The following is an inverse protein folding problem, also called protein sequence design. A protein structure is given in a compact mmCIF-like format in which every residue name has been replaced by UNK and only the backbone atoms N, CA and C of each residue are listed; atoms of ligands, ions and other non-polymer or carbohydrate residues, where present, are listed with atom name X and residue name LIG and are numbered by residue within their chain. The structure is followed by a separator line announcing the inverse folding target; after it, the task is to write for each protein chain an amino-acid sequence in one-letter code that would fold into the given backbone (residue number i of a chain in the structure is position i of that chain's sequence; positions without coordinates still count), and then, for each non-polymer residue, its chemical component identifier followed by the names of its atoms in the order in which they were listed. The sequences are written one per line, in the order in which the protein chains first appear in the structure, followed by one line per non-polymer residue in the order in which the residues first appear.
data_IF_880744621631
#
_entry.id   IF_880744621631
#
_cell.length_a   1.000
_cell.length_b   1.000
_cell.length_c   1.000
_cell.angle_alpha   90.00
_cell.angle_beta   90.00
_cell.angle_gamma   90.00
#
_symmetry.space_group_name_H-M   'P 1'
#
loop_
_entity.id
_entity.type
_entity.pdbx_description
1 polymer ?
#
# COMPACT_ATOMS: atom_id res chain seq x y z
N UNK A 1 -6.93 20.84 54.94
CA UNK A 1 -5.15 20.26 54.35
C UNK A 1 -5.14 18.66 53.76
N UNK A 2 -5.37 17.62 54.24
CA UNK A 2 -5.53 16.32 53.79
C UNK A 2 -5.91 16.27 52.39
N UNK A 3 -6.85 16.61 52.37
CA UNK A 3 -7.71 16.13 50.90
C UNK A 3 -7.13 17.55 49.29
N UNK A 4 -6.38 18.30 50.31
CA UNK A 4 -5.79 19.18 48.83
C UNK A 4 -4.25 18.62 48.84
N UNK A 5 -3.66 17.77 49.40
CA UNK A 5 -2.33 17.54 49.54
C UNK A 5 -2.73 16.03 48.76
N UNK A 6 -3.67 15.50 48.50
CA UNK A 6 -4.09 14.53 48.14
C UNK A 6 -4.25 14.69 46.56
N UNK A 7 -4.72 15.92 46.20
CA UNK A 7 -4.86 16.60 44.73
C UNK A 7 -3.42 17.04 44.36
N UNK A 8 -2.69 17.53 45.18
CA UNK A 8 -1.00 17.69 44.66
C UNK A 8 -0.48 16.48 44.29
N UNK A 9 -0.76 15.43 44.93
CA UNK A 9 -0.06 14.06 44.52
C UNK A 9 -0.63 13.43 43.52
N UNK A 10 -1.66 13.88 43.46
CA UNK A 10 -2.19 13.10 42.04
C UNK A 10 -1.97 13.84 40.68
N UNK A 11 -2.02 14.87 40.87
CA UNK A 11 -1.81 15.97 40.04
C UNK A 11 0.00 15.48 39.11
N UNK A 12 1.07 15.20 40.29
CA UNK A 12 2.60 15.11 40.24
C UNK A 12 2.42 13.89 39.74
N UNK A 13 1.69 12.97 39.89
CA UNK A 13 1.98 11.59 39.47
C UNK A 13 1.16 11.55 38.02
N UNK A 14 -0.16 11.93 37.48
CA UNK A 14 -0.79 12.27 36.69
C UNK A 14 0.79 12.85 35.48
N UNK A 15 1.00 13.86 35.73
CA UNK A 15 2.46 14.56 34.69
C UNK A 15 3.48 14.07 35.01
N UNK A 16 4.27 12.71 35.80
CA UNK A 16 5.36 11.97 36.13
C UNK A 16 5.02 10.58 34.95
N UNK A 17 3.72 10.44 35.47
CA UNK A 17 2.85 9.02 34.25
C UNK A 17 2.56 9.31 32.67
N UNK A 18 1.98 10.23 32.88
CA UNK A 18 1.74 10.24 31.11
C UNK A 18 2.39 10.50 29.90
N UNK A 19 3.26 11.05 30.25
CA UNK A 19 4.98 10.88 29.32
C UNK A 19 5.53 9.61 29.08
N UNK A 20 5.74 8.67 30.50
CA UNK A 20 6.10 7.65 30.35
C UNK A 20 5.25 6.49 29.61
N UNK A 21 3.84 7.09 30.08
CA UNK A 21 2.88 5.84 29.24
C UNK A 21 2.62 6.17 27.87
N UNK A 22 2.98 7.38 27.29
CA UNK A 22 3.04 8.20 25.98
C UNK A 22 4.18 7.57 24.90
N UNK A 23 5.37 7.64 25.37
CA UNK A 23 6.28 6.92 25.08
C UNK A 23 6.62 5.62 25.42
N UNK A 24 6.34 4.71 26.24
CA UNK A 24 5.92 3.16 26.36
C UNK A 24 4.99 3.24 25.35
N UNK A 25 4.03 3.46 24.95
CA UNK A 25 2.90 3.33 23.33
C UNK A 25 3.94 3.35 22.28
N UNK A 26 4.70 4.41 22.05
CA UNK A 26 5.65 4.53 21.36
C UNK A 26 6.49 2.82 20.55
N UNK A 27 7.13 2.73 22.21
CA UNK A 27 7.82 1.83 21.75
C UNK A 27 7.17 0.12 22.09
N UNK A 28 5.41 0.38 22.45
CA UNK A 28 5.01 -0.74 22.47
C UNK A 28 4.06 -0.89 21.07
N UNK A 29 4.10 -0.03 20.38
CA UNK A 29 3.36 0.24 19.26
C UNK A 29 4.64 -0.75 17.91
N UNK A 30 4.50 -1.67 17.76
CA UNK A 30 5.19 -2.57 16.59
C UNK A 30 5.07 -1.38 15.92
N UNK A 31 6.03 -1.15 15.52
CA UNK A 31 6.30 -0.59 14.02
C UNK A 31 5.72 -1.10 12.91
N UNK A 32 4.51 -1.12 12.29
CA UNK A 32 3.60 -2.15 11.40
C UNK A 32 4.84 -2.02 10.16
N UNK A 33 4.97 -3.19 9.27
CA UNK A 33 6.11 -3.43 8.18
C UNK A 33 5.75 -2.38 7.58
N UNK A 34 6.77 -1.85 6.27
CA UNK A 34 6.21 -1.28 5.70
C UNK A 34 7.30 -1.71 4.30
N UNK A 35 6.76 -1.68 3.02
CA UNK A 35 8.16 -1.77 1.85
C UNK A 35 8.93 -1.68 1.66
N UNK A 36 9.51 -2.28 1.22
CA UNK A 36 11.06 -2.08 0.86
C UNK A 36 11.31 -2.52 -0.52
N UNK A 37 11.83 -1.73 -1.49
CA UNK A 37 12.24 -2.05 -2.72
C UNK A 37 11.14 -2.88 -3.28
N UNK A 38 10.06 -2.26 -3.12
CA UNK A 38 9.04 -3.11 -3.64
C UNK A 38 8.08 -4.67 -2.73
N UNK A 39 8.32 -4.96 -1.70
CA UNK A 39 8.08 -6.38 -1.11
C UNK A 39 7.75 -5.92 0.08
N UNK A 40 6.83 -6.33 0.45
CA UNK A 40 6.28 -6.17 1.96
C UNK A 40 5.95 -7.59 2.70
N UNK A 41 6.99 -7.54 3.80
CA UNK A 41 7.08 -8.96 4.05
C UNK A 41 6.10 -9.23 5.77
N UNK A 42 4.84 -9.65 5.88
CA UNK A 42 4.04 -10.41 6.53
C UNK A 42 4.32 -11.74 6.95
N UNK A 43 4.78 -12.64 6.19
CA UNK A 43 5.33 -14.01 7.01
C UNK A 43 5.45 -14.19 8.20
N UNK A 44 5.69 -13.33 9.23
CA UNK A 44 6.08 -13.66 10.32
C UNK A 44 4.66 -13.03 11.06
N UNK A 45 3.83 -12.51 10.72
CA UNK A 45 2.11 -11.98 10.93
C UNK A 45 1.16 -12.74 10.97
N UNK A 46 0.53 -13.06 11.80
CA UNK A 46 -0.82 -13.65 11.53
C UNK A 46 -2.13 -12.52 11.27
N UNK A 47 -2.23 -12.46 10.17
CA UNK A 47 -3.25 -10.97 9.76
C UNK A 47 -4.64 -11.81 10.05
N UNK A 48 -5.08 -13.07 10.64
CA UNK A 48 -6.40 -13.24 11.25
C UNK A 48 -6.26 -12.74 12.95
N UNK A 49 -5.01 -12.44 13.23
CA UNK A 49 -5.01 -11.87 14.52
C UNK A 49 -4.89 -10.32 14.67
N UNK A 50 -3.88 -10.19 14.23
CA UNK A 50 -3.48 -8.57 13.61
C UNK A 50 -4.60 -7.91 12.86
N UNK A 51 -5.41 -8.58 12.39
CA UNK A 51 -6.19 -7.37 11.58
C UNK A 51 -5.71 -6.79 9.97
N UNK A 52 -6.43 -5.84 10.00
CA UNK A 52 -5.61 -4.96 8.53
C UNK A 52 -4.38 -4.08 8.79
N UNK A 53 -3.65 -4.42 7.56
CA UNK A 53 -2.63 -3.85 7.72
C UNK A 53 -1.94 -2.91 7.10
N UNK A 54 -1.11 -1.70 7.00
CA UNK A 54 -1.46 -0.62 5.48
C UNK A 54 -0.32 -1.40 5.01
N UNK A 55 -0.45 -0.96 3.96
CA UNK A 55 0.62 -1.53 2.68
C UNK A 55 1.67 -0.49 2.62
N UNK A 56 2.13 0.59 3.08
CA UNK A 56 3.08 1.55 3.19
C UNK A 56 4.28 1.07 2.84
N UNK A 57 4.93 2.30 2.28
CA UNK A 57 6.50 1.87 1.87
C UNK A 57 6.70 2.09 0.30
N UNK A 58 7.79 1.68 -0.19
CA UNK A 58 8.56 1.37 -1.65
C UNK A 58 7.71 0.61 -2.30
N UNK A 59 6.94 0.82 -3.32
CA UNK A 59 6.61 0.21 -4.36
C UNK A 59 6.88 0.47 -5.58
N UNK A 60 7.20 -0.49 -6.51
CA UNK A 60 7.50 -0.83 -8.20
C UNK A 60 6.77 0.34 -8.41
N UNK A 61 7.35 1.15 -9.94
CA UNK A 61 6.23 2.20 -10.50
C UNK A 61 7.01 2.40 -11.80
N UNK A 62 5.85 1.94 -12.66
CA UNK A 62 5.84 1.63 -13.90
C UNK A 62 5.26 3.03 -14.76
N UNK A 63 6.24 3.71 -14.92
CA UNK A 63 5.50 5.28 -15.69
C UNK A 63 5.13 5.26 -17.36
N UNK A 64 4.21 6.17 -17.67
CA UNK A 64 3.36 5.48 -19.00
C UNK A 64 3.30 4.32 -19.49
N UNK A 65 2.71 3.41 -18.42
CA UNK A 65 2.44 1.83 -18.23
C UNK A 65 0.89 1.61 -17.55
N UNK A 66 0.16 0.79 -18.48
CA UNK A 66 -0.69 0.26 -18.07
C UNK A 66 -0.78 -1.00 -18.26
N UNK A 67 -0.37 -1.83 -16.99
CA UNK A 67 -0.02 -3.22 -16.84
C UNK A 67 -1.02 -3.61 -16.20
N UNK A 68 -1.36 -4.81 -16.54
CA UNK A 68 -2.00 -6.37 -15.52
C UNK A 68 -1.25 -7.29 -15.62
N UNK A 69 -1.56 -8.27 -14.34
CA UNK A 69 -0.81 -9.28 -14.09
C UNK A 69 0.05 -9.89 -15.01
N UNK A 70 -0.51 -10.04 -16.07
CA UNK A 70 -0.39 -10.99 -17.49
C UNK A 70 1.04 -10.73 -17.55
N UNK A 71 1.36 -9.21 -17.78
CA UNK A 71 2.41 -8.28 -18.58
C UNK A 71 3.59 -8.94 -17.66
N UNK A 72 3.65 -9.20 -16.37
CA UNK A 72 4.92 -9.60 -15.84
C UNK A 72 4.68 -11.06 -15.75
N UNK A 73 3.97 -12.24 -16.55
CA UNK A 73 4.13 -13.33 -16.63
C UNK A 73 5.67 -13.85 -17.41
N UNK A 74 6.81 -14.37 -16.39
CA UNK A 74 7.81 -14.58 -18.05
C UNK A 74 7.39 -15.82 -18.02
N UNK A 75 6.49 -16.61 -18.35
CA UNK A 75 6.67 -17.65 -19.00
C UNK A 75 6.28 -17.70 -20.63
N UNK A 76 5.67 -16.23 -20.68
CA UNK A 76 5.02 -15.46 -21.67
C UNK A 76 6.79 -15.28 -22.71
N UNK A 77 6.41 -15.69 -23.93
CA UNK A 77 7.91 -15.32 -24.90
C UNK A 77 6.93 -14.15 -25.57
N UNK A 78 7.65 -13.15 -24.92
CA UNK A 78 7.38 -11.66 -25.49
C UNK A 78 8.78 -10.92 -25.77
N UNK A 79 9.00 -10.23 -27.16
CA UNK A 79 10.50 -9.68 -26.91
C UNK A 79 10.65 -8.76 -25.66
N UNK A 80 11.58 -8.59 -26.05
CA UNK A 80 12.37 -7.82 -24.37
C UNK A 80 12.06 -6.38 -24.35
N UNK A 81 11.63 -5.39 -25.62
CA UNK A 81 11.14 -4.33 -26.08
C UNK A 81 9.40 -4.21 -25.26
N UNK A 82 8.78 -5.20 -25.65
CA UNK A 82 7.64 -5.49 -24.88
C UNK A 82 7.44 -5.59 -23.45
N UNK A 83 8.61 -6.15 -23.08
CA UNK A 83 8.13 -6.37 -21.23
C UNK A 83 8.38 -4.57 -20.22
N UNK A 84 7.28 -4.95 -19.00
CA UNK A 84 7.09 -3.51 -18.42
C UNK A 84 8.93 -3.22 -17.96
N UNK A 85 8.92 -1.52 -18.52
CA UNK A 85 10.48 -1.03 -17.89
C UNK A 85 10.21 -0.47 -16.40
N UNK A 86 10.46 -1.23 -15.32
CA UNK A 86 10.68 -0.27 -14.25
C UNK A 86 11.63 0.81 -14.02
N UNK A 87 10.36 2.20 -13.73
CA UNK A 87 10.61 3.43 -13.77
C UNK A 87 11.72 4.02 -12.29
N UNK A 88 11.10 3.11 -11.20
CA UNK A 88 11.83 3.61 -10.29
C UNK A 88 11.00 2.85 -9.04
N UNK A 89 11.19 3.89 -7.70
CA UNK A 89 10.41 3.24 -6.33
C UNK A 89 9.74 4.39 -6.11
N UNK A 90 8.29 4.52 -5.87
CA UNK A 90 7.18 5.34 -5.24
C UNK A 90 7.12 4.77 -4.27
N UNK A 91 7.34 6.15 -2.94
CA UNK A 91 6.87 5.84 -1.86
C UNK A 91 5.09 6.43 -1.32
N UNK A 92 4.42 5.30 -1.26
CA UNK A 92 2.97 5.44 -1.12
C UNK A 92 2.83 4.86 0.55
N UNK A 93 1.71 6.08 1.00
CA UNK A 93 1.41 6.97 0.58
C UNK A 93 1.54 8.22 0.23
N UNK A 94 1.51 8.93 -0.79
CA UNK A 94 2.48 10.21 -1.51
C UNK A 94 2.05 11.17 -2.72
N UNK A 95 2.46 11.86 -2.79
CA UNK A 95 2.59 12.36 -4.33
C UNK A 95 2.62 11.58 -5.18
N UNK A 96 2.68 11.85 -6.46
CA UNK A 96 3.03 10.91 -7.53
C UNK A 96 4.08 11.81 -8.32
N UNK A 97 3.92 13.40 -8.12
CA UNK A 97 4.33 14.01 -9.27
C UNK A 97 5.72 14.53 -9.71
N UNK A 98 6.36 13.60 -8.75
CA UNK A 98 7.93 13.98 -8.82
C UNK A 98 8.05 12.03 -9.40
N UNK A 99 7.02 11.48 -9.52
CA UNK A 99 7.33 10.30 -10.07
C UNK A 99 6.44 10.18 -11.64
N UNK A 100 6.05 10.94 -11.96
CA UNK A 100 5.40 11.27 -12.93
C UNK A 100 6.00 12.09 -14.23
N UNK A 101 7.15 12.88 -13.99
CA UNK A 101 7.90 13.55 -14.72
C UNK A 101 8.90 12.78 -14.92
N UNK A 102 9.07 12.86 -16.42
CA UNK A 102 10.51 11.95 -17.14
C UNK A 102 11.60 12.58 -17.37
N UNK A 103 11.68 14.28 -17.06
CA UNK A 103 12.72 15.06 -17.43
C UNK A 103 13.11 15.61 -15.88
N UNK A 104 12.60 15.48 -15.21
CA UNK A 104 12.62 16.66 -14.08
C UNK A 104 11.70 17.49 -13.35
N UNK A 105 10.91 17.80 -14.74
CA UNK A 105 9.71 18.38 -14.94
C UNK A 105 8.71 18.30 -14.10
N UNK A 106 8.16 18.71 -12.89
CA UNK A 106 7.10 18.36 -12.12
C UNK A 106 5.49 18.23 -13.17
N UNK A 107 5.22 16.96 -13.93
CA UNK A 107 4.18 16.85 -14.19
C UNK A 107 2.50 16.59 -13.00
N UNK A 108 1.33 17.23 -13.61
CA UNK A 108 0.37 16.72 -12.94
C UNK A 108 -0.46 15.83 -13.45
N UNK A 109 -0.77 15.26 -14.50
CA UNK A 109 -1.42 14.73 -15.14
C UNK A 109 -0.14 13.26 -15.90
N UNK A 110 -1.19 12.66 -15.97
CA UNK A 110 -0.33 10.81 -16.68
C UNK A 110 -0.83 9.75 -16.29
N UNK A 111 -0.27 8.44 -16.67
CA UNK A 111 -1.29 7.42 -15.54
C UNK A 111 0.34 6.37 -15.81
N UNK A 112 0.36 5.47 -14.91
CA UNK A 112 1.23 4.42 -14.66
C UNK A 112 1.02 3.01 -13.78
N UNK A 113 1.66 2.33 -13.57
CA UNK A 113 1.63 1.14 -12.37
C UNK A 113 1.93 1.38 -11.69
N UNK A 114 1.69 0.83 -10.05
CA UNK A 114 2.10 0.77 -9.01
C UNK A 114 1.97 -1.17 -8.97
N UNK A 115 2.99 -1.76 -8.25
CA UNK A 115 3.86 -3.10 -8.06
C UNK A 115 4.18 -2.98 -6.52
N UNK A 116 3.46 -3.92 -5.61
CA UNK A 116 3.89 -4.32 -4.57
C UNK A 116 3.90 -6.23 -4.41
N UNK A 117 4.97 -6.57 -3.71
CA UNK A 117 4.90 -7.80 -3.84
C UNK A 117 4.73 -8.05 -2.12
N UNK A 118 3.46 -8.65 -1.82
CA UNK A 118 3.54 -8.96 0.10
C UNK A 118 3.58 -10.59 0.34
N UNK A 119 4.42 -10.97 1.04
CA UNK A 119 5.16 -12.32 1.59
C UNK A 119 4.41 -12.45 2.46
N UNK A 120 3.54 -13.67 2.72
CA UNK A 120 2.37 -14.37 4.05
C UNK A 120 2.68 -15.43 3.87
N UNK A 121 2.03 -15.64 4.95
CA UNK A 121 2.34 -17.45 5.76
C UNK A 121 2.46 -18.33 4.38
N UNK A 122 3.04 -19.49 4.28
CA UNK A 122 2.62 -20.40 2.77
C UNK A 122 1.61 -21.31 3.89
N UNK A 123 1.17 -21.89 2.28
CA UNK A 123 0.56 -23.47 3.00
C UNK A 123 -0.91 -23.13 3.70
N UNK A 124 -1.62 -21.92 3.61
CA UNK A 124 -2.92 -22.04 3.72
C UNK A 124 -3.69 -21.34 2.46
N UNK A 125 -5.04 -21.24 2.26
CA UNK A 125 -5.61 -20.70 1.55
C UNK A 125 -6.63 -19.87 2.01
N UNK A 126 -6.22 -18.47 1.73
CA UNK A 126 -7.21 -17.86 2.69
C UNK A 126 -7.98 -16.64 1.81
N UNK A 127 -9.39 -16.12 2.30
CA UNK A 127 -9.39 -14.74 1.64
C UNK A 127 -9.01 -13.59 2.06
N UNK A 128 -8.18 -13.02 1.14
CA UNK A 128 -7.49 -11.59 1.57
C UNK A 128 -8.55 -10.61 1.18
N UNK A 129 -8.30 -9.67 1.98
CA UNK A 129 -9.23 -8.03 1.82
C UNK A 129 -8.22 -7.14 1.12
N UNK A 130 -8.43 -6.29 -0.03
CA UNK A 130 -7.65 -4.65 0.14
C UNK A 130 -8.89 -3.91 -0.09
N UNK A 131 -8.65 -2.92 1.03
CA UNK A 131 -9.46 -1.71 1.23
C UNK A 131 -8.48 -0.65 0.17
N UNK A 132 -9.13 0.05 -0.61
CA UNK A 132 -8.27 1.09 -1.15
C UNK A 132 -9.29 2.58 -0.54
N UNK A 133 -8.19 3.78 0.17
CA UNK A 133 -9.04 4.71 0.05
C UNK A 133 -9.40 5.97 -0.36
N UNK A 134 -8.26 6.23 -1.42
CA UNK A 134 -8.05 7.44 -2.29
C UNK A 134 -7.18 6.98 -3.23
N UNK A 135 -7.54 7.32 -4.80
CA UNK A 135 -6.92 6.55 -5.72
C UNK A 135 -7.25 7.44 -6.75
N UNK A 136 -6.53 8.92 -6.67
CA UNK A 136 -6.90 9.59 -7.69
C UNK A 136 -7.49 9.41 -9.19
N UNK A 137 -8.36 10.53 -9.93
CA UNK A 137 -8.29 10.24 -11.42
C UNK A 137 -9.61 9.10 -11.77
N UNK A 138 -8.50 7.51 -11.57
CA UNK A 138 -9.39 6.60 -12.25
C UNK A 138 -8.05 5.54 -11.42
N UNK A 139 -8.47 3.77 -11.38
CA UNK A 139 -7.89 2.97 -11.13
C UNK A 139 -8.77 1.67 -11.49
N UNK A 140 -7.74 0.36 -11.60
CA UNK A 140 -8.15 -0.90 -11.43
C UNK A 140 -6.79 -1.34 -10.50
N UNK A 141 -7.39 -2.21 -9.61
CA UNK A 141 -6.97 -2.94 -8.65
C UNK A 141 -6.75 -4.26 -9.09
N UNK A 142 -5.44 -5.30 -9.18
CA UNK A 142 -5.41 -7.07 -8.90
C UNK A 142 -4.51 -6.72 -8.00
N UNK A 143 -5.00 -8.27 -7.46
CA UNK A 143 -4.37 -9.05 -6.63
C UNK A 143 -4.27 -10.75 -6.80
N UNK A 144 -3.39 -11.34 -6.42
CA UNK A 144 -2.81 -12.89 -7.05
C UNK A 144 -3.32 -12.82 -8.33
N UNK A 145 -3.10 -12.02 -9.76
CA UNK A 145 -3.80 -11.84 -11.08
C UNK A 145 -5.17 -11.83 -11.36
N UNK A 146 -5.90 -11.88 -9.85
CA UNK A 146 -6.81 -10.99 -10.56
C UNK A 146 -7.60 -9.86 -10.33
N UNK A 147 -8.68 -9.57 -11.05
CA UNK A 147 -8.82 -7.83 -10.47
C UNK A 147 -9.74 -7.29 -9.90
N UNK A 148 -9.99 -7.34 -8.37
CA UNK A 148 -10.44 -7.43 -7.14
C UNK A 148 -11.54 -5.94 -7.11
N UNK A 149 -11.10 -5.05 -8.08
CA UNK A 149 -11.69 -3.82 -8.05
C UNK A 149 -10.89 -2.49 -9.30
N UNK A 150 -12.21 -1.73 -9.15
CA UNK A 150 -11.68 -0.48 -10.07
C UNK A 150 -12.66 0.55 -9.58
N UNK A 151 -12.42 2.31 -9.75
CA UNK A 151 -12.73 2.79 -9.82
C UNK A 151 -12.45 3.99 -11.09
N UNK A 152 -13.59 3.84 -12.17
CA UNK A 152 -13.57 4.48 -13.33
C UNK A 152 -12.41 3.28 -15.15
N UNK A 153 -11.86 3.96 -15.31
CA UNK A 153 -10.93 3.45 -16.25
C UNK A 153 -10.07 4.28 -16.76
N UNK A 154 -8.31 3.88 -16.13
CA UNK A 154 -7.63 4.42 -16.53
C UNK A 154 -7.28 4.65 -17.88
N UNK A 155 -6.26 5.55 -18.08
CA UNK A 155 -6.31 5.68 -20.12
C UNK A 155 -5.51 6.58 -19.95
N UNK A 156 -4.67 6.23 -21.21
CA UNK A 156 -3.77 7.41 -21.94
C UNK A 156 -4.15 8.53 -22.36
N UNK A 157 -4.80 8.74 -22.59
CA UNK A 157 -5.52 10.27 -23.26
C UNK A 157 -7.04 10.34 -22.49
N UNK A 158 -7.50 11.59 -22.43
CA UNK A 158 -8.62 12.10 -21.60
C UNK A 158 -9.75 11.56 -22.43
N UNK A 159 -9.70 11.45 -23.95
CA UNK A 159 -10.75 10.38 -24.72
C UNK A 159 -10.92 9.26 -24.34
N UNK A 160 -10.11 7.93 -24.21
CA UNK A 160 -9.87 6.96 -23.57
C UNK A 160 -10.27 6.69 -21.95
N UNK A 161 -9.84 7.55 -21.38
CA UNK A 161 -10.14 7.23 -19.61
C UNK A 161 -11.65 7.93 -18.87
N UNK A 162 -11.72 7.35 -18.44
CA UNK A 162 -13.56 7.88 -17.47
C UNK A 162 -12.92 7.73 -16.08
N UNK A 163 -13.01 9.05 -15.53
CA UNK A 163 -12.55 9.39 -14.45
C UNK A 163 -13.46 8.96 -13.48
N UNK A 164 -13.37 8.21 -11.79
CA UNK A 164 -13.96 7.73 -10.81
C UNK A 164 -12.78 7.76 -9.64
N UNK A 165 -13.36 8.33 -8.75
CA UNK A 165 -12.54 7.98 -7.29
C UNK A 165 -13.40 7.79 -6.15
N UNK A 166 -14.33 6.45 -6.17
CA UNK A 166 -14.76 5.92 -5.06
C UNK A 166 -13.72 4.84 -4.67
N UNK A 167 -13.91 4.90 -3.64
CA UNK A 167 -12.91 3.87 -2.88
C UNK A 167 -13.75 2.25 -2.61
N UNK A 168 -13.25 1.62 -2.45
CA UNK A 168 -13.92 0.29 -2.68
C UNK A 168 -13.09 -1.13 -1.70
N UNK A 169 -13.59 -2.00 -1.53
CA UNK A 169 -12.76 -2.68 -1.05
C UNK A 169 -13.23 -4.57 -1.51
N UNK A 170 -12.32 -4.99 -2.38
CA UNK A 170 -12.12 -5.77 -2.83
C UNK A 170 -11.42 -7.41 -2.44
N UNK A 171 -11.72 -8.37 -2.85
CA UNK A 171 -11.29 -9.54 -2.43
C UNK A 171 -10.67 -10.83 -3.22
N UNK A 172 -9.63 -11.33 -3.15
CA UNK A 172 -9.40 -12.39 -3.68
C UNK A 172 -9.08 -13.44 -2.60
N UNK A 173 -9.36 -14.94 -3.15
CA UNK A 173 -8.85 -16.12 -2.91
C UNK A 173 -7.71 -16.78 -2.77
N UNK A 174 -6.58 -16.76 -2.15
CA UNK A 174 -5.50 -17.18 -2.98
C UNK A 174 -4.64 -17.80 -1.99
N UNK A 175 -3.76 -18.77 -2.33
CA UNK A 175 -2.95 -19.78 -1.82
C UNK A 175 -1.68 -18.56 -0.86
N UNK A 176 -1.12 -18.74 0.19
CA UNK A 176 -0.26 -17.72 1.15
C UNK A 176 1.21 -18.30 0.43
N UNK A 177 2.32 -17.44 0.45
CA UNK A 177 3.67 -17.15 0.13
C UNK A 177 3.84 -15.72 -0.38
N UNK A 178 3.19 -15.79 -1.31
CA UNK A 178 3.59 -14.82 -2.43
C UNK A 178 2.20 -14.25 -3.08
N UNK A 179 2.43 -12.73 -2.40
CA UNK A 179 0.34 -12.54 -3.23
C UNK A 179 0.96 -10.83 -4.34
N UNK A 180 0.91 -10.64 -4.93
CA UNK A 180 1.14 -9.27 -6.20
C UNK A 180 -0.43 -8.55 -5.99
N UNK A 181 -0.13 -7.55 -6.17
CA UNK A 181 -0.87 -6.37 -5.60
C UNK A 181 -0.21 -5.08 -6.84
#
# INVERSE_FOLDING_TARGET
MKRQWIIFIIGMLLVLFLPVYAVWQQFVMDRQPTAVEGVLDLSKLDLGHHGAISLNGEWEFYRSQLLTPKDFDRSVTVKEDERPRLSGMARLPGAWNDYIAEDGQRMAAGYGTFRLIVQVKPGQVLTYGLQTNNIRSASRVFMGGYEIGASGNPGRTADDGVQNNVPFLGFATLSGGRIEI
#
